data_IF_885996371755
#
_entry.id   IF_885996371755
#
_cell.length_a   1.000
_cell.length_b   1.000
_cell.length_c   1.000
_cell.angle_alpha   90.00
_cell.angle_beta   90.00
_cell.angle_gamma   90.00
#
_symmetry.space_group_name_H-M   'P 1'
#
loop_
_entity.id
_entity.type
_entity.pdbx_description
1 polymer ?
#
# COMPACT_ATOMS: atom_id res chain seq x y z
N UNK A 1 9.63 -0.49 -9.87
CA UNK A 1 8.26 -0.62 -11.04
C UNK A 1 7.22 0.26 -10.99
N UNK A 2 7.53 1.04 -12.52
CA UNK A 2 6.94 2.18 -12.73
C UNK A 2 5.35 2.09 -12.66
N UNK A 3 4.62 3.18 -12.07
CA UNK A 3 3.34 3.35 -12.22
C UNK A 3 2.81 3.48 -13.67
N UNK A 4 2.21 2.58 -14.18
CA UNK A 4 1.49 2.88 -15.71
C UNK A 4 0.05 3.73 -15.01
N UNK A 5 -0.06 5.00 -15.02
CA UNK A 5 -1.64 5.62 -15.16
C UNK A 5 -2.20 5.51 -16.65
N UNK A 6 -3.42 5.18 -16.68
CA UNK A 6 -3.50 4.98 -17.96
C UNK A 6 -4.40 5.63 -18.00
N UNK A 7 -4.07 6.30 -19.28
CA UNK A 7 -4.90 7.64 -20.22
C UNK A 7 -6.20 6.85 -20.75
N UNK A 8 -7.58 7.20 -20.26
CA UNK A 8 -8.45 7.14 -20.27
C UNK A 8 -9.47 7.93 -21.19
N UNK A 9 -9.30 7.14 -22.98
CA UNK A 9 -9.39 7.95 -23.87
C UNK A 9 -10.61 7.78 -23.76
N UNK A 10 -12.17 8.86 -23.58
CA UNK A 10 -13.53 8.80 -23.99
C UNK A 10 -13.60 8.55 -25.05
N UNK A 11 -14.56 7.60 -25.28
CA UNK A 11 -15.26 6.81 -26.38
C UNK A 11 -17.11 7.64 -26.42
N UNK A 12 -17.05 8.63 -27.49
CA UNK A 12 -18.35 9.05 -27.80
C UNK A 12 -18.78 7.72 -28.81
N UNK A 13 -20.04 7.76 -28.47
CA UNK A 13 -21.36 7.11 -29.06
C UNK A 13 -22.13 8.10 -29.72
N UNK A 14 -22.16 7.31 -30.93
CA UNK A 14 -23.24 8.52 -31.61
C UNK A 14 -24.44 7.53 -31.77
N UNK A 15 -25.61 8.24 -31.66
CA UNK A 15 -27.16 7.81 -31.28
C UNK A 15 -27.20 7.73 -33.04
N UNK A 16 -27.56 7.10 -33.36
CA UNK A 16 -28.14 6.68 -34.41
C UNK A 16 -29.68 6.03 -34.28
N UNK A 17 -30.89 6.90 -33.89
CA UNK A 17 -31.97 6.61 -35.14
C UNK A 17 -32.74 7.33 -34.81
N UNK A 18 -33.70 7.91 -35.51
CA UNK A 18 -34.95 7.84 -35.64
C UNK A 18 -35.48 8.43 -37.28
N UNK A 19 -36.35 7.44 -37.73
CA UNK A 19 -37.03 7.25 -38.82
C UNK A 19 -37.62 8.34 -39.39
N UNK A 20 -37.46 8.15 -40.85
CA UNK A 20 -38.41 8.74 -42.46
C UNK A 20 -39.14 9.48 -42.28
N UNK A 21 -39.56 10.74 -42.77
CA UNK A 21 -39.82 10.52 -44.26
C UNK A 21 -40.17 12.37 -44.69
N UNK A 22 -40.15 12.10 -46.02
CA UNK A 22 -40.88 12.46 -47.58
C UNK A 22 -40.36 14.54 -47.57
N UNK A 23 -39.73 13.90 -49.28
CA UNK A 23 -40.07 14.99 -49.87
C UNK A 23 -39.14 16.27 -50.25
N UNK A 24 -38.79 16.37 -51.62
CA UNK A 24 -38.76 17.48 -52.67
C UNK A 24 -38.01 18.74 -51.55
N UNK A 25 -36.89 19.12 -52.14
CA UNK A 25 -36.65 20.17 -52.70
C UNK A 25 -35.15 20.19 -53.05
N UNK A 26 -34.62 20.29 -54.63
CA UNK A 26 -33.41 20.59 -54.84
C UNK A 26 -32.80 22.02 -54.37
N UNK A 27 -31.91 22.20 -53.25
CA UNK A 27 -30.98 23.29 -53.64
C UNK A 27 -29.28 22.63 -53.75
N UNK A 28 -29.06 23.21 -54.74
CA UNK A 28 -27.28 22.61 -54.68
C UNK A 28 -26.99 23.71 -53.90
N UNK A 29 -26.39 23.31 -53.02
CA UNK A 29 -25.31 24.09 -52.11
C UNK A 29 -23.77 23.49 -52.32
N UNK A 30 -23.13 24.37 -52.80
CA UNK A 30 -21.43 23.52 -52.88
C UNK A 30 -20.74 23.56 -51.56
N UNK A 31 -21.01 22.90 -50.89
CA UNK A 31 -19.60 23.06 -49.43
C UNK A 31 -18.51 22.82 -50.57
N UNK A 32 -17.48 23.92 -49.98
CA UNK A 32 -16.10 23.71 -49.94
C UNK A 32 -15.72 22.61 -48.24
N UNK A 33 -15.40 21.71 -48.61
CA UNK A 33 -14.72 20.97 -47.77
C UNK A 33 -13.16 21.18 -47.47
N UNK A 34 -13.35 22.39 -46.37
CA UNK A 34 -12.01 22.33 -46.29
C UNK A 34 -11.51 21.28 -45.16
N UNK A 35 -10.80 20.33 -45.51
CA UNK A 35 -10.05 19.05 -44.66
C UNK A 35 -9.19 20.43 -43.68
N UNK A 36 -9.69 19.96 -42.47
CA UNK A 36 -8.90 20.78 -41.23
C UNK A 36 -7.94 19.02 -40.90
N UNK A 37 -6.70 19.11 -42.02
CA UNK A 37 -5.39 18.37 -41.19
C UNK A 37 -5.23 18.78 -39.95
N UNK A 38 -5.64 18.24 -38.16
CA UNK A 38 -4.97 18.43 -37.51
C UNK A 38 -4.15 16.99 -37.15
N UNK A 39 -3.29 17.96 -37.61
CA UNK A 39 -1.55 17.57 -37.20
C UNK A 39 -1.58 17.66 -35.76
N UNK A 40 -1.66 15.95 -35.31
CA UNK A 40 -0.90 15.63 -34.14
C UNK A 40 0.30 16.03 -34.36
N UNK A 41 0.88 16.79 -33.96
CA UNK A 41 2.50 16.91 -33.17
C UNK A 41 2.22 16.36 -31.85
N UNK A 42 3.60 15.40 -31.99
CA UNK A 42 3.59 14.77 -31.07
C UNK A 42 4.51 15.69 -29.61
N UNK A 43 3.74 15.51 -28.62
CA UNK A 43 4.12 16.86 -27.42
C UNK A 43 5.43 16.72 -27.36
N UNK A 44 6.03 17.92 -27.00
CA UNK A 44 7.20 17.99 -26.46
C UNK A 44 7.82 17.03 -25.24
N UNK A 45 8.92 15.81 -25.38
CA UNK A 45 8.94 15.12 -24.34
C UNK A 45 9.26 15.96 -22.62
N UNK A 46 8.13 15.99 -22.12
CA UNK A 46 7.92 16.64 -20.95
C UNK A 46 9.65 16.29 -20.33
N UNK A 47 10.03 17.80 -19.96
CA UNK A 47 11.14 17.39 -19.34
C UNK A 47 11.45 16.57 -17.82
N UNK A 48 11.97 15.12 -17.53
CA UNK A 48 11.99 14.59 -16.58
C UNK A 48 12.42 15.14 -15.67
N UNK A 49 11.47 14.86 -13.83
CA UNK A 49 11.55 16.15 -13.02
C UNK A 49 13.11 15.84 -12.76
N UNK A 50 14.08 16.74 -12.64
CA UNK A 50 15.42 17.09 -12.46
C UNK A 50 15.42 15.68 -11.27
N UNK A 51 16.04 14.63 -11.49
CA UNK A 51 16.49 14.56 -10.18
C UNK A 51 16.85 15.20 -9.11
N UNK A 52 16.34 15.33 -7.83
CA UNK A 52 17.46 16.31 -7.04
C UNK A 52 18.33 15.33 -6.76
N UNK A 53 19.26 15.37 -7.66
CA UNK A 53 20.55 15.06 -6.46
C UNK A 53 21.19 15.97 -5.47
N UNK A 54 20.55 15.27 -4.53
CA UNK A 54 20.95 15.90 -3.26
C UNK A 54 22.58 15.75 -3.25
N UNK A 55 23.20 16.93 -3.55
CA UNK A 55 24.31 17.19 -3.37
C UNK A 55 24.43 16.53 -1.99
N UNK A 56 24.98 15.73 -2.23
CA UNK A 56 26.13 14.45 -0.47
C UNK A 56 26.82 15.46 0.62
N UNK A 57 25.61 16.50 1.05
CA UNK A 57 26.76 16.88 1.73
C UNK A 57 27.61 16.22 2.85
N UNK A 58 28.71 16.83 3.05
CA UNK A 58 30.23 16.14 4.00
C UNK A 58 29.61 16.07 5.34
N UNK A 59 29.79 14.58 5.44
CA UNK A 59 28.95 13.77 6.71
C UNK A 59 27.36 13.10 6.49
N UNK A 60 26.91 12.42 5.35
CA UNK A 60 25.98 11.39 5.15
C UNK A 60 26.15 10.31 6.50
N UNK A 61 25.94 10.22 7.53
CA UNK A 61 26.06 9.07 8.31
C UNK A 61 25.13 8.32 8.13
N UNK A 62 25.49 6.57 7.95
CA UNK A 62 24.09 5.69 7.46
C UNK A 62 24.27 4.54 8.89
N UNK A 63 23.87 4.39 10.35
CA UNK A 63 23.92 3.98 11.19
C UNK A 63 22.89 2.61 10.84
N UNK A 64 23.47 0.90 11.04
CA UNK A 64 22.83 0.64 11.45
C UNK A 64 21.80 0.05 12.55
N UNK A 65 20.63 0.37 12.75
CA UNK A 65 20.54 0.27 14.54
C UNK A 65 19.33 -1.37 14.54
N UNK A 66 19.83 -1.87 15.76
CA UNK A 66 18.92 -3.23 16.11
C UNK A 66 17.38 -2.90 16.22
N UNK A 67 16.77 -3.84 16.00
CA UNK A 67 15.23 -3.74 16.17
C UNK A 67 15.17 -4.00 18.18
N UNK A 68 13.73 -3.56 18.57
CA UNK A 68 13.70 -3.32 19.65
C UNK A 68 13.75 -5.35 20.78
N UNK A 69 13.82 -5.93 19.63
CA UNK A 69 13.98 -7.72 20.23
C UNK A 69 15.50 -7.91 19.69
N UNK A 70 16.45 -7.17 19.48
CA UNK A 70 17.43 -7.47 19.27
C UNK A 70 18.49 -7.72 18.15
N UNK A 71 17.06 -8.22 16.85
CA UNK A 71 17.61 -8.35 15.34
C UNK A 71 18.14 -7.50 14.89
N UNK A 72 19.14 -7.65 14.16
CA UNK A 72 19.73 -7.06 12.97
C UNK A 72 19.80 -7.23 11.59
N UNK A 73 19.34 -6.51 10.51
CA UNK A 73 19.18 -6.42 9.58
C UNK A 73 20.35 -6.81 8.65
N UNK A 74 20.09 -6.63 7.43
CA UNK A 74 21.93 -5.62 6.61
C UNK A 74 21.19 -4.76 6.18
N UNK A 75 22.10 -3.37 5.38
CA UNK A 75 22.12 -2.49 4.51
C UNK A 75 23.47 -2.36 3.75
N UNK A 76 23.18 -2.02 1.98
CA UNK A 76 24.28 -1.81 1.43
C UNK A 76 24.12 -0.74 1.45
N UNK A 77 25.32 0.09 1.48
CA UNK A 77 25.55 1.35 1.20
C UNK A 77 26.48 1.55 -0.26
N UNK A 78 25.84 1.82 -1.51
CA UNK A 78 26.66 1.56 -2.85
C UNK A 78 26.46 3.72 -3.01
N UNK A 79 28.01 3.77 -3.40
CA UNK A 79 28.11 5.00 -3.36
C UNK A 79 29.37 4.59 -5.20
N UNK A 80 29.00 5.67 -6.16
CA UNK A 80 29.78 5.08 -7.55
C UNK A 80 30.18 3.32 -7.53
N UNK A 81 31.50 3.04 -7.74
CA UNK A 81 31.58 1.51 -7.69
C UNK A 81 32.21 0.99 -6.76
N UNK A 82 32.06 1.32 -5.54
CA UNK A 82 32.36 1.09 -3.86
C UNK A 82 30.99 0.87 -3.39
N UNK A 83 31.10 -0.77 -2.75
CA UNK A 83 29.37 -1.42 -2.20
C UNK A 83 29.95 -1.64 -0.76
N UNK A 84 29.69 -0.93 0.50
CA UNK A 84 30.40 -1.49 1.77
C UNK A 84 28.61 -2.11 2.31
N UNK A 85 28.55 -3.49 3.11
CA UNK A 85 27.49 -3.70 3.57
C UNK A 85 27.76 -3.60 5.15
N UNK A 86 26.51 -3.29 5.70
CA UNK A 86 26.30 -2.83 7.17
C UNK A 86 25.68 -4.50 8.05
N UNK A 87 26.11 -4.94 8.60
CA UNK A 87 25.64 -6.38 8.91
C UNK A 87 25.47 -6.45 10.37
N UNK A 88 26.03 -5.47 11.03
CA UNK A 88 26.07 -5.66 12.83
C UNK A 88 25.34 -4.82 13.46
N UNK A 89 25.20 -4.96 14.19
CA UNK A 89 24.23 -3.87 15.10
C UNK A 89 25.32 -2.83 15.34
N UNK A 90 24.90 -1.45 15.17
CA UNK A 90 25.20 -0.30 15.25
C UNK A 90 27.08 0.05 14.21
N UNK A 91 27.28 -0.88 13.15
CA UNK A 91 27.69 -0.51 12.19
C UNK A 91 27.04 0.71 11.42
N UNK A 92 28.00 1.52 11.07
CA UNK A 92 28.04 3.10 10.61
C UNK A 92 29.30 2.88 9.37
N UNK A 93 28.81 3.91 8.36
CA UNK A 93 29.47 4.34 7.30
C UNK A 93 29.05 5.70 6.91
N UNK A 94 30.03 6.81 7.14
CA UNK A 94 30.00 8.11 6.63
C UNK A 94 30.79 7.74 5.28
N UNK A 95 29.90 8.86 4.69
CA UNK A 95 30.48 9.65 3.35
C UNK A 95 31.40 10.88 3.72
N UNK A 96 32.35 10.45 3.64
CA UNK A 96 32.95 11.95 3.20
C UNK A 96 33.58 12.88 1.98
N UNK A 97 32.70 12.12 1.13
CA UNK A 97 32.98 12.74 -0.36
C UNK A 97 32.69 11.37 -1.56
N UNK A 98 33.37 12.02 -2.98
CA UNK A 98 33.11 11.00 -3.79
C UNK A 98 34.04 9.95 -3.56
N UNK A 99 33.45 8.46 -3.60
CA UNK A 99 34.15 7.24 -3.47
C UNK A 99 35.21 6.99 -1.94
N UNK A 100 34.67 7.86 -1.03
CA UNK A 100 35.20 8.25 0.10
C UNK A 100 34.14 7.63 1.16
N UNK A 101 33.73 6.08 1.65
CA UNK A 101 33.27 6.08 2.81
C UNK A 101 34.42 4.95 3.59
N UNK A 102 33.98 5.77 5.19
CA UNK A 102 34.56 5.25 6.12
C UNK A 102 33.33 4.40 7.50
N UNK A 103 33.77 3.03 7.07
CA UNK A 103 33.54 2.12 7.76
C UNK A 103 33.37 2.13 9.17
N UNK A 104 32.82 2.10 10.03
CA UNK A 104 33.07 1.68 11.76
C UNK A 104 31.87 1.80 12.34
N UNK A 105 31.97 0.67 13.73
CA UNK A 105 31.13 0.36 14.83
C UNK A 105 30.97 1.30 15.36
N UNK A 106 30.00 2.09 15.44
CA UNK A 106 29.74 3.21 16.21
C UNK A 106 29.12 2.80 17.96
N UNK A 107 29.52 4.19 18.71
CA UNK A 107 28.79 3.76 20.68
C UNK A 107 27.12 3.38 20.06
N UNK A 108 26.78 2.69 20.70
CA UNK A 108 25.45 2.75 20.75
C UNK A 108 24.65 4.14 21.44
N UNK A 109 25.69 4.43 23.03
CA UNK A 109 25.00 5.29 23.75
C UNK A 109 25.22 7.26 22.46
N UNK A 110 26.19 6.76 22.05
CA UNK A 110 26.49 8.38 21.19
C UNK A 110 25.41 8.46 19.60
N UNK A 111 25.41 6.93 19.43
CA UNK A 111 24.35 6.90 18.72
C UNK A 111 22.61 7.22 18.74
N UNK A 112 22.60 6.72 19.62
CA UNK A 112 20.78 7.21 21.09
C UNK A 112 21.02 8.53 20.83
N UNK A 113 22.19 9.28 21.29
CA UNK A 113 22.27 11.00 21.53
C UNK A 113 21.95 11.86 20.49
N UNK A 114 22.27 11.39 19.27
CA UNK A 114 22.45 11.70 17.97
C UNK A 114 21.20 11.39 17.56
N UNK A 115 20.58 10.80 17.62
CA UNK A 115 19.62 10.42 16.51
C UNK A 115 18.06 10.61 17.58
N UNK A 116 18.20 10.66 19.09
CA UNK A 116 16.76 10.87 19.93
C UNK A 116 16.16 11.61 19.81
N UNK A 117 16.39 12.92 18.95
CA UNK A 117 14.90 14.08 18.86
C UNK A 117 14.50 13.02 17.66
N UNK A 118 14.95 12.69 16.46
CA UNK A 118 14.85 11.64 15.18
C UNK A 118 13.94 10.64 15.34
N UNK A 119 14.66 10.04 16.19
CA UNK A 119 13.28 8.55 16.85
C UNK A 119 12.33 8.69 18.02
N UNK A 120 12.30 9.72 18.79
CA UNK A 120 10.95 10.32 19.35
C UNK A 120 9.93 11.01 18.19
N UNK A 121 10.51 11.45 16.66
CA UNK A 121 9.73 12.38 16.22
C UNK A 121 9.18 10.83 15.44
N UNK A 122 9.38 9.74 15.14
CA UNK A 122 8.94 8.99 14.43
C UNK A 122 7.45 8.06 14.35
N UNK A 123 6.68 7.92 13.74
CA UNK A 123 5.13 7.50 14.02
C UNK A 123 5.17 6.42 14.69
N UNK A 124 4.07 6.26 15.89
CA UNK A 124 4.36 4.46 16.23
C UNK A 124 4.02 3.59 15.23
N UNK A 125 4.25 2.64 15.09
CA UNK A 125 5.19 1.31 14.31
C UNK A 125 3.36 1.11 14.00
N UNK A 126 2.94 0.68 13.31
CA UNK A 126 1.63 -0.41 12.90
C UNK A 126 1.75 -1.27 13.78
N UNK A 127 0.58 -1.86 14.22
CA UNK A 127 0.03 -2.94 14.62
C UNK A 127 -1.19 -4.29 14.21
N UNK A 128 -0.69 -4.97 13.89
CA UNK A 128 -1.57 -5.66 13.20
C UNK A 128 -2.50 -6.83 13.94
N UNK A 129 -3.34 -7.12 14.26
CA UNK A 129 -4.27 -8.22 14.53
C UNK A 129 -5.15 -8.92 14.15
N UNK A 130 -4.97 -10.44 14.29
CA UNK A 130 -5.55 -11.40 13.39
C UNK A 130 -6.75 -11.81 14.38
N UNK A 131 -8.06 -11.72 13.54
CA UNK A 131 -9.85 -12.26 13.99
C UNK A 131 -9.96 -13.42 13.29
N UNK A 132 -10.78 -14.22 13.89
CA UNK A 132 -11.23 -15.28 13.45
C UNK A 132 -12.78 -15.73 13.44
N UNK A 133 -13.71 -16.35 12.64
CA UNK A 133 -15.16 -16.55 12.98
C UNK A 133 -14.89 -18.19 13.53
N UNK A 134 -16.13 -18.27 14.08
CA UNK A 134 -16.59 -20.00 14.30
C UNK A 134 -16.78 -20.27 12.92
N UNK A 135 -16.89 -21.39 12.92
CA UNK A 135 -17.69 -22.16 11.46
C UNK A 135 -18.77 -22.19 10.88
N UNK A 136 -18.93 -21.35 9.99
CA UNK A 136 -20.49 -21.25 9.04
C UNK A 136 -21.39 -20.41 10.17
N UNK A 137 -20.59 -19.32 11.19
CA UNK A 137 -20.93 -18.35 11.75
C UNK A 137 -21.00 -16.82 11.55
N UNK A 138 -21.25 -16.01 11.49
CA UNK A 138 -21.12 -14.79 11.54
C UNK A 138 -20.24 -13.78 12.92
N UNK A 139 -20.06 -15.33 14.25
CA UNK A 139 -19.47 -14.99 15.19
C UNK A 139 -17.90 -14.71 15.55
N UNK A 140 -17.07 -13.87 16.31
CA UNK A 140 -15.70 -14.33 16.32
C UNK A 140 -15.78 -15.04 17.53
N UNK A 141 -14.54 -15.66 17.44
CA UNK A 141 -14.21 -16.73 18.48
C UNK A 141 -13.97 -16.04 20.05
N UNK A 142 -13.78 -16.60 20.41
CA UNK A 142 -13.07 -16.21 22.20
C UNK A 142 -12.12 -15.40 22.16
N UNK A 143 -11.06 -15.93 21.11
CA UNK A 143 -9.61 -15.74 21.31
C UNK A 143 -9.56 -14.34 20.29
N UNK A 144 -10.40 -14.11 19.28
CA UNK A 144 -10.57 -13.05 18.56
C UNK A 144 -11.16 -12.08 19.09
N UNK A 145 -11.79 -12.38 20.21
CA UNK A 145 -12.56 -11.39 20.99
C UNK A 145 -11.74 -11.04 22.21
N UNK A 146 -10.78 -11.24 22.55
CA UNK A 146 -9.54 -10.71 23.53
C UNK A 146 -8.54 -10.00 22.45
N UNK A 147 -8.47 -10.19 21.25
CA UNK A 147 -7.74 -9.80 20.68
C UNK A 147 -8.06 -8.16 19.71
N UNK A 148 -9.49 -8.09 20.21
CA UNK A 148 -10.35 -7.00 19.84
C UNK A 148 -9.82 -6.01 20.71
N UNK A 149 -10.24 -6.71 22.12
CA UNK A 149 -9.77 -5.83 23.23
C UNK A 149 -8.22 -5.36 23.10
N UNK A 150 -7.48 -6.01 23.04
CA UNK A 150 -5.80 -5.88 23.09
C UNK A 150 -6.19 -4.37 21.86
N UNK A 151 -6.40 -4.47 20.67
CA UNK A 151 -6.63 -3.51 19.73
C UNK A 151 -7.08 -2.35 20.24
N UNK A 152 -8.13 -2.16 20.79
CA UNK A 152 -8.79 -1.00 21.84
C UNK A 152 -7.98 -0.31 22.24
N UNK A 153 -7.18 -1.23 23.27
CA UNK A 153 -5.85 -0.63 24.17
C UNK A 153 -5.10 0.26 23.44
N UNK A 154 -4.43 -0.44 22.49
CA UNK A 154 -3.67 0.28 21.74
C UNK A 154 -4.03 1.46 20.70
N UNK A 155 -5.20 1.48 20.04
CA UNK A 155 -6.01 2.48 19.43
C UNK A 155 -6.15 3.63 20.13
N UNK A 156 -6.52 3.10 21.72
CA UNK A 156 -6.71 4.51 22.88
C UNK A 156 -5.35 5.15 22.65
N UNK A 157 -4.11 4.77 22.11
CA UNK A 157 -2.81 5.45 22.21
C UNK A 157 -2.58 6.39 21.38
N UNK A 158 -3.13 6.28 20.20
CA UNK A 158 -3.27 7.13 18.87
C UNK A 158 -4.41 8.08 18.43
N UNK A 159 -4.17 9.21 18.90
CA UNK A 159 -5.14 10.16 18.73
C UNK A 159 -5.81 10.26 17.00
N UNK A 160 -4.78 9.87 16.67
CA UNK A 160 -5.37 10.02 14.62
C UNK A 160 -5.30 8.64 13.92
N UNK A 161 -6.05 7.33 14.55
CA UNK A 161 -5.71 6.15 14.14
C UNK A 161 -6.70 6.20 12.60
N UNK A 162 -5.76 5.79 11.59
CA UNK A 162 -6.14 4.91 10.44
C UNK A 162 -6.34 3.71 10.52
N UNK A 163 -7.16 2.82 10.70
CA UNK A 163 -7.73 0.99 10.50
C UNK A 163 -7.90 0.95 9.28
N UNK A 164 -6.85 -0.44 8.50
CA UNK A 164 -7.27 -1.48 7.63
C UNK A 164 -8.14 -2.72 8.13
N UNK A 165 -9.08 -2.91 7.67
CA UNK A 165 -9.70 -4.16 7.85
C UNK A 165 -9.70 -4.97 6.40
N UNK A 166 -8.72 -6.26 6.76
CA UNK A 166 -8.64 -6.95 5.23
C UNK A 166 -9.04 -8.41 5.51
N UNK A 167 -9.71 -8.76 4.56
CA UNK A 167 -10.75 -10.38 4.80
C UNK A 167 -9.96 -11.15 4.31
N UNK A 168 -9.73 -12.80 4.35
CA UNK A 168 -9.07 -13.67 3.00
C UNK A 168 -10.13 -15.09 3.69
N UNK A 169 -9.62 -15.65 2.75
CA UNK A 169 -10.31 -17.08 3.01
C UNK A 169 -9.81 -17.91 2.65
N UNK A 170 -9.29 -19.27 2.96
CA UNK A 170 -9.07 -20.89 2.35
C UNK A 170 -9.29 -20.79 0.51
N UNK A 171 -8.79 -21.90 0.03
CA UNK A 171 -8.51 -21.84 -1.26
C UNK A 171 -10.51 -22.83 -1.87
N UNK A 172 -10.96 -23.07 -0.76
CA UNK A 172 -12.21 -23.65 -1.08
C UNK A 172 -13.35 -22.67 -1.77
N UNK A 173 -13.50 -23.17 -3.29
CA UNK A 173 -14.79 -22.51 -3.79
C UNK A 173 -13.69 -21.51 -4.62
N UNK A 174 -14.40 -21.18 -5.57
CA UNK A 174 -14.13 -20.35 -6.99
C UNK A 174 -13.63 -18.73 -6.30
N UNK A 175 -12.86 -18.20 -6.96
CA UNK A 175 -12.09 -16.83 -6.61
C UNK A 175 -13.28 -15.71 -6.35
N UNK A 176 -14.04 -15.77 -7.00
CA UNK A 176 -15.02 -14.75 -7.23
C UNK A 176 -15.93 -15.12 -6.27
N UNK A 177 -16.17 -16.29 -5.47
CA UNK A 177 -17.25 -16.41 -3.94
C UNK A 177 -16.13 -15.89 -3.35
N UNK A 178 -14.70 -16.35 -3.43
CA UNK A 178 -13.73 -16.25 -2.35
C UNK A 178 -13.49 -14.38 -1.86
N UNK A 179 -13.49 -13.79 -3.06
CA UNK A 179 -13.74 -12.31 -3.13
C UNK A 179 -14.55 -11.92 -1.92
N UNK A 180 -16.01 -12.19 -2.84
CA UNK A 180 -17.05 -11.42 -2.19
C UNK A 180 -17.05 -11.98 -0.46
N UNK A 181 -16.87 -13.03 -0.23
CA UNK A 181 -16.90 -13.79 1.29
C UNK A 181 -16.20 -13.12 1.98
N UNK A 182 -14.75 -12.71 1.60
CA UNK A 182 -13.91 -11.68 2.41
C UNK A 182 -14.19 -10.57 2.55
N UNK A 183 -14.65 -9.53 1.60
CA UNK A 183 -15.09 -8.45 1.73
C UNK A 183 -16.46 -8.53 2.64
N UNK A 184 -17.35 -9.46 2.38
CA UNK A 184 -17.95 -9.21 3.78
C UNK A 184 -18.03 -9.72 5.22
N UNK A 185 -16.51 -10.46 5.52
CA UNK A 185 -15.96 -11.08 6.97
C UNK A 185 -15.96 -9.97 7.07
N UNK A 186 -14.57 -8.57 6.37
CA UNK A 186 -13.64 -7.41 6.53
C UNK A 186 -15.23 -6.30 6.99
N UNK A 187 -16.43 -5.98 6.09
CA UNK A 187 -17.34 -5.38 6.70
C UNK A 187 -18.13 -5.87 7.96
N UNK A 188 -18.41 -6.94 8.06
CA UNK A 188 -19.07 -7.46 9.77
C UNK A 188 -17.97 -6.57 10.67
N UNK A 189 -16.36 -7.27 10.59
CA UNK A 189 -15.52 -6.01 11.41
C UNK A 189 -15.56 -5.04 11.47
N UNK A 190 -15.60 -4.40 10.46
CA UNK A 190 -16.07 -2.71 10.60
C UNK A 190 -16.88 -2.31 11.34
N UNK A 191 -18.55 -3.08 10.83
CA UNK A 191 -19.73 -2.88 12.05
C UNK A 191 -19.51 -3.30 13.02
N UNK A 192 -18.68 -4.19 13.43
CA UNK A 192 -18.13 -4.58 15.15
C UNK A 192 -17.50 -3.16 15.71
N UNK A 193 -16.58 -2.88 15.39
CA UNK A 193 -15.85 -1.78 15.29
C UNK A 193 -16.18 -0.25 15.40
N UNK A 194 -17.39 0.07 14.46
CA UNK A 194 -17.66 0.86 14.41
C UNK A 194 -19.40 0.99 15.92
N UNK A 195 -19.70 -0.32 15.88
CA UNK A 195 -20.64 -0.29 16.89
C UNK A 195 -20.23 0.11 18.38
N UNK A 196 -18.22 -0.37 18.60
CA UNK A 196 -17.90 -0.04 19.57
C UNK A 196 -17.41 1.63 19.68
N UNK A 197 -17.65 2.28 18.95
CA UNK A 197 -17.11 3.53 18.56
C UNK A 197 -16.15 4.15 18.20
N UNK A 198 -15.79 3.05 17.07
CA UNK A 198 -14.38 3.50 16.15
C UNK A 198 -15.11 4.49 15.08
N UNK A 199 -14.85 5.61 14.76
CA UNK A 199 -14.95 6.59 13.66
C UNK A 199 -15.53 6.10 12.65
N UNK A 200 -16.45 5.54 11.50
CA UNK A 200 -16.73 4.96 10.36
C UNK A 200 -15.46 5.96 9.36
N UNK A 201 -15.33 6.70 9.45
CA UNK A 201 -14.28 7.59 8.19
C UNK A 201 -13.01 6.78 8.55
N UNK A 202 -12.31 6.02 9.68
CA UNK A 202 -11.45 6.02 9.44
C UNK A 202 -10.57 4.31 9.79
N UNK A 203 -11.98 3.86 9.31
CA UNK A 203 -11.87 2.58 8.50
C UNK A 203 -12.21 2.30 7.02
N UNK A 204 -10.76 2.24 6.41
CA UNK A 204 -11.00 1.47 5.17
C UNK A 204 -10.95 -0.63 5.48
N UNK A 205 -11.75 -0.76 4.23
CA UNK A 205 -11.98 -2.25 4.18
C UNK A 205 -11.64 -2.87 2.81
N UNK A 206 -10.96 -4.19 2.38
CA UNK A 206 -10.50 -4.85 1.63
C UNK A 206 -11.08 -6.47 1.97
N UNK A 207 -11.32 -6.80 0.76
CA UNK A 207 -11.39 -8.55 0.61
C UNK A 207 -9.90 -8.78 -0.21
N UNK A 208 -9.36 -10.04 0.08
CA UNK A 208 -8.49 -10.28 -0.51
C UNK A 208 -8.64 -11.53 -1.09
N UNK A 209 -9.78 -12.39 -0.92
CA UNK A 209 -10.03 -13.74 -1.22
C UNK A 209 -9.00 -14.71 -0.94
N UNK A 210 -8.50 -15.53 -1.55
CA UNK A 210 -7.20 -16.50 -1.68
C UNK A 210 -5.95 -16.06 -1.74
N UNK A 211 -6.26 -15.05 -2.70
CA UNK A 211 -4.73 -14.24 -2.62
C UNK A 211 -3.55 -14.39 -2.15
N UNK A 212 -3.89 -14.22 -0.49
CA UNK A 212 -2.81 -14.02 0.67
C UNK A 212 -3.02 -14.62 1.03
N UNK A 213 -2.25 -15.99 0.82
CA UNK A 213 -2.42 -17.44 2.40
C UNK A 213 -1.88 -17.12 3.62
N UNK A 214 -2.09 -17.10 4.86
CA UNK A 214 -1.21 -17.28 5.60
C UNK A 214 -0.12 -18.68 5.80
N UNK A 215 -1.02 -19.68 5.50
CA UNK A 215 -0.53 -21.18 4.99
C UNK A 215 -0.60 -21.29 3.78
N UNK A 216 0.27 -21.90 3.08
CA UNK A 216 0.57 -21.95 1.50
C UNK A 216 -0.33 -23.13 0.94
N UNK A 217 -1.41 -23.25 0.49
CA UNK A 217 -2.40 -24.56 0.29
C UNK A 217 -2.03 -24.89 -0.94
N UNK A 218 -2.56 -26.07 -1.79
CA UNK A 218 -2.95 -26.17 -2.95
C UNK A 218 -4.11 -25.60 -3.23
N UNK A 219 -5.45 -25.64 -4.22
CA UNK A 219 -6.56 -25.74 -4.38
C UNK A 219 -7.63 -26.22 -3.91
N UNK A 220 -8.69 -25.98 -3.42
CA UNK A 220 -9.53 -26.54 -2.57
C UNK A 220 -9.25 -27.35 -1.43
N UNK A 221 -8.30 -26.72 -1.05
CA UNK A 221 -7.81 -27.05 0.39
C UNK A 221 -8.35 -26.13 1.36
N UNK A 222 -9.27 -26.65 2.92
CA UNK A 222 -9.78 -26.45 3.99
C UNK A 222 -8.35 -26.10 4.97
N UNK A 223 -8.09 -24.85 4.88
CA UNK A 223 -7.24 -24.40 6.38
C UNK A 223 -8.04 -23.12 6.89
N UNK A 224 -7.73 -23.55 8.52
CA UNK A 224 -8.67 -22.65 9.27
C UNK A 224 -7.82 -21.50 9.36
N UNK A 225 -6.44 -21.25 8.95
CA UNK A 225 -5.74 -19.96 9.66
C UNK A 225 -6.01 -19.15 8.26
N UNK A 226 -6.53 -19.43 7.09
CA UNK A 226 -6.43 -18.83 5.79
C UNK A 226 -7.39 -18.10 5.94
N UNK A 227 -8.74 -18.49 6.66
CA UNK A 227 -9.75 -17.54 6.70
C UNK A 227 -10.39 -16.97 7.98
N UNK A 228 -9.49 -15.88 7.81
CA UNK A 228 -9.07 -14.86 9.05
C UNK A 228 -9.08 -13.27 8.32
N UNK A 229 -9.66 -12.54 9.31
CA UNK A 229 -9.27 -11.00 8.79
C UNK A 229 -8.90 -10.85 9.57
N UNK A 230 -7.28 -9.44 9.22
CA UNK A 230 -6.54 -8.62 10.07
C UNK A 230 -6.68 -7.14 10.15
N UNK A 231 -6.47 -6.96 11.28
CA UNK A 231 -7.03 -5.57 11.51
C UNK A 231 -5.46 -4.99 11.62
N UNK A 232 -5.72 -3.62 11.06
CA UNK A 232 -3.74 -3.08 10.41
C UNK A 232 -4.33 -1.73 11.91
N UNK A 233 -3.53 -1.09 12.61
CA UNK A 233 -3.71 0.28 13.25
C UNK A 233 -2.70 0.65 12.94
N UNK A 234 -2.83 1.95 12.33
CA UNK A 234 -1.47 2.85 11.83
C UNK A 234 -1.81 4.81 12.79
#
# INVERSE_FOLDING_TARGET
MPDQRAVTCAKFVAADDLGESNASARVAIFFALAAFLVSCSPLPPQPRPAHLETEITRNDQVTLLPTADGAVGAIVVRQDDLEIVLDKAYDSAVIEGPGQVRQFVADPDAIKETFAPTLVALPTRPAGYMVYFLKGKDELTAESKKEIEKMFVELAKRPAAEIAVIGHTDTVGSIQFNDKLSLQRAKRVRQLLIARGVPSGGIAIAGRGERELLVATGDEVQEPKNRRVEINVR
#
